data_IF_532885944447
#
_entry.id   IF_532885944447
#
_cell.length_a   1.000
_cell.length_b   1.000
_cell.length_c   1.000
_cell.angle_alpha   90.00
_cell.angle_beta   90.00
_cell.angle_gamma   90.00
#
_symmetry.space_group_name_H-M   'P 1'
#
loop_
_entity.id
_entity.type
_entity.pdbx_description
1 polymer ?
#
# COMPACT_ATOMS: atom_id res chain seq x y z
N UNK A 1 10.02 11.84 17.05
CA UNK A 1 9.13 11.42 17.25
C UNK A 1 8.56 12.65 17.82
N UNK A 2 6.85 13.33 17.13
CA UNK A 2 6.42 14.25 17.48
C UNK A 2 5.65 13.78 18.96
N UNK A 3 5.93 14.17 19.75
CA UNK A 3 5.22 14.44 21.22
C UNK A 3 4.30 15.95 21.14
N UNK A 4 3.27 15.86 20.69
CA UNK A 4 2.52 17.00 21.46
C UNK A 4 1.91 17.51 22.22
N UNK A 5 2.52 18.68 22.75
CA UNK A 5 2.22 19.06 23.75
C UNK A 5 0.61 19.89 23.88
N UNK A 6 -0.40 19.31 22.93
CA UNK A 6 -1.84 19.72 22.39
C UNK A 6 -2.78 20.28 23.81
N UNK A 7 -2.80 20.82 24.20
CA UNK A 7 -3.85 20.61 25.61
C UNK A 7 -4.77 20.68 25.50
N UNK A 8 -5.79 19.37 24.86
CA UNK A 8 -6.59 19.13 24.67
C UNK A 8 -7.29 18.43 25.39
N UNK A 9 -8.41 18.80 26.31
CA UNK A 9 -9.08 18.55 27.56
C UNK A 9 -9.75 17.46 27.65
N UNK A 10 -9.59 16.44 26.62
CA UNK A 10 -10.17 14.92 26.83
C UNK A 10 -10.46 14.19 27.93
N UNK A 11 -11.41 14.35 28.30
CA UNK A 11 -11.58 13.46 29.80
C UNK A 11 -11.58 12.30 29.75
N UNK A 12 -12.05 11.10 28.91
CA UNK A 12 -12.43 9.93 28.33
C UNK A 12 -10.48 9.33 27.43
N UNK A 13 -10.74 8.03 28.04
CA UNK A 13 -9.29 7.09 27.47
C UNK A 13 -9.01 6.32 26.36
N UNK A 14 -10.11 7.65 25.14
CA UNK A 14 -9.91 7.54 23.96
C UNK A 14 -7.97 7.95 22.96
N UNK A 15 -7.28 8.80 24.05
CA UNK A 15 -5.70 8.93 23.35
C UNK A 15 -4.92 8.50 24.35
N UNK A 16 -3.87 7.86 23.91
CA UNK A 16 -2.88 7.21 24.69
C UNK A 16 -2.14 7.78 25.33
N UNK A 17 -1.72 8.00 26.66
CA UNK A 17 -0.74 9.03 27.45
C UNK A 17 0.75 8.55 27.54
N UNK A 18 1.81 9.06 27.60
CA UNK A 18 3.38 8.51 28.55
C UNK A 18 3.25 9.47 29.55
N UNK A 19 3.42 9.46 30.64
CA UNK A 19 3.81 9.96 31.79
C UNK A 19 5.71 10.11 31.25
N UNK A 20 6.21 11.44 31.47
CA UNK A 20 7.62 11.68 31.09
C UNK A 20 7.93 12.63 32.37
N UNK A 21 9.42 12.40 33.01
CA UNK A 21 10.14 13.41 33.85
C UNK A 21 10.74 14.32 33.09
N UNK A 22 10.39 15.66 33.15
CA UNK A 22 11.08 16.75 32.65
C UNK A 22 12.46 17.23 33.08
N UNK A 23 13.63 17.08 32.59
CA UNK A 23 14.65 17.29 32.82
C UNK A 23 14.53 18.73 33.55
N UNK A 24 13.65 19.87 33.52
CA UNK A 24 14.09 21.02 34.36
C UNK A 24 12.90 21.09 35.70
N UNK A 25 11.89 20.35 35.68
CA UNK A 25 11.06 20.22 36.92
C UNK A 25 11.04 18.77 37.62
N UNK A 26 10.83 18.86 38.93
CA UNK A 26 10.62 17.39 39.19
C UNK A 26 9.12 16.86 39.52
N UNK A 27 8.74 17.42 38.06
CA UNK A 27 7.19 17.05 37.85
C UNK A 27 7.20 16.46 37.05
N UNK A 28 5.90 14.93 37.01
CA UNK A 28 5.41 13.99 35.95
C UNK A 28 4.43 14.93 35.01
N UNK A 29 5.07 15.04 33.72
CA UNK A 29 4.05 15.48 32.24
C UNK A 29 3.59 14.40 31.88
N UNK A 30 2.17 14.43 31.55
CA UNK A 30 1.33 13.49 30.35
C UNK A 30 1.66 13.86 29.16
N UNK A 31 2.15 13.55 28.12
CA UNK A 31 2.62 13.75 26.50
C UNK A 31 1.49 13.01 26.01
N UNK A 32 1.10 13.14 24.87
CA UNK A 32 0.22 12.61 24.16
C UNK A 32 0.71 11.98 22.78
N UNK A 33 0.05 10.57 23.01
CA UNK A 33 0.81 9.61 21.70
C UNK A 33 0.29 9.85 20.28
N UNK A 34 0.47 10.10 19.58
CA UNK A 34 -0.04 10.12 17.82
C UNK A 34 -0.11 8.50 17.55
N UNK A 35 -1.14 7.97 17.46
CA UNK A 35 -1.73 6.34 16.72
C UNK A 35 -0.45 6.19 16.08
N UNK A 36 -0.19 5.12 16.14
CA UNK A 36 1.19 4.32 15.36
C UNK A 36 0.38 4.16 13.83
N UNK A 37 1.07 4.50 13.19
CA UNK A 37 0.67 4.50 11.54
C UNK A 37 0.74 2.98 10.57
N UNK A 38 0.18 2.58 10.10
CA UNK A 38 0.04 1.15 8.98
C UNK A 38 1.35 1.51 8.04
N UNK A 39 2.13 0.81 7.91
CA UNK A 39 3.10 0.58 7.18
C UNK A 39 2.74 0.10 5.49
N UNK A 40 3.02 0.93 4.66
CA UNK A 40 2.72 0.87 3.15
C UNK A 40 3.06 -0.56 3.15
N UNK A 41 1.18 -1.32 2.17
CA UNK A 41 1.40 -2.55 1.95
C UNK A 41 1.47 -3.12 0.33
N UNK A 42 1.87 -3.72 -0.33
CA UNK A 42 2.02 -4.68 -1.54
C UNK A 42 0.18 -4.66 -1.68
N UNK A 43 -0.56 -4.13 -3.05
CA UNK A 43 -1.48 -4.14 -3.41
C UNK A 43 -1.79 -5.86 -3.90
N UNK A 44 -0.79 -6.80 -3.91
CA UNK A 44 -1.32 -8.39 -4.43
C UNK A 44 -0.91 -9.05 -3.50
N UNK A 45 0.12 -9.02 -2.32
CA UNK A 45 0.59 -10.11 -1.34
C UNK A 45 0.59 -9.79 0.03
N UNK A 46 -0.44 -7.53 0.02
CA UNK A 46 -0.40 -7.64 1.04
C UNK A 46 0.83 -7.49 2.30
N UNK A 47 1.88 -7.90 1.83
CA UNK A 47 3.57 -7.95 2.21
C UNK A 47 3.83 -6.38 2.37
N UNK A 48 4.90 -6.05 3.20
CA UNK A 48 5.41 -4.77 3.25
C UNK A 48 6.05 -4.14 2.10
N UNK A 49 6.02 -3.18 1.13
CA UNK A 49 5.99 -2.64 0.08
C UNK A 49 7.16 -1.65 0.51
N UNK A 50 7.18 -0.61 1.48
CA UNK A 50 7.97 0.37 1.55
C UNK A 50 7.55 0.85 3.21
N UNK A 51 8.59 1.21 4.02
CA UNK A 51 8.98 1.54 5.35
C UNK A 51 7.93 2.89 5.41
N UNK A 52 7.44 3.27 4.96
CA UNK A 52 7.25 4.91 5.16
C UNK A 52 5.93 5.65 5.33
N UNK A 53 5.49 5.84 5.98
CA UNK A 53 4.31 6.10 6.90
C UNK A 53 3.78 7.78 6.09
N UNK A 54 2.39 7.87 6.06
CA UNK A 54 1.11 8.23 4.68
C UNK A 54 1.35 9.69 4.92
N UNK A 55 1.29 10.07 6.57
CA UNK A 55 1.22 11.56 6.58
C UNK A 55 2.45 12.64 7.25
N UNK A 56 3.44 11.71 7.20
CA UNK A 56 4.87 12.80 6.84
C UNK A 56 5.89 12.39 5.68
N UNK A 57 5.14 11.82 4.67
CA UNK A 57 5.22 12.10 3.50
C UNK A 57 5.12 13.39 2.89
N UNK A 58 4.43 14.44 3.43
CA UNK A 58 4.89 15.85 2.90
C UNK A 58 6.15 16.15 3.13
N UNK A 59 6.38 15.99 4.42
CA UNK A 59 8.19 16.57 5.01
C UNK A 59 9.18 15.83 4.77
N UNK A 60 8.78 14.58 4.21
CA UNK A 60 10.20 13.36 4.19
C UNK A 60 10.84 13.64 2.35
N UNK A 61 12.36 13.34 2.47
CA UNK A 61 12.74 13.56 1.33
C UNK A 61 12.49 12.34 0.17
N UNK A 62 12.53 12.51 -1.07
CA UNK A 62 11.70 11.58 -2.05
C UNK A 62 12.65 10.13 -2.14
N UNK A 63 13.51 10.04 -1.53
CA UNK A 63 14.12 8.87 -1.96
C UNK A 63 13.90 7.81 -0.03
N UNK A 64 13.30 8.82 0.97
CA UNK A 64 12.91 8.22 1.73
C UNK A 64 11.09 8.10 1.97
N UNK A 65 10.48 7.89 0.40
CA UNK A 65 9.37 7.39 -0.11
C UNK A 65 9.49 6.44 -1.11
N UNK A 66 10.27 6.56 -2.06
CA UNK A 66 9.70 5.52 -3.45
C UNK A 66 11.17 4.72 -3.27
N UNK A 67 11.02 3.25 -4.01
CA UNK A 67 11.75 2.68 -4.23
C UNK A 67 12.36 3.09 -5.73
N UNK A 68 13.66 3.10 -6.25
CA UNK A 68 14.21 3.57 -7.91
C UNK A 68 13.62 2.49 -9.03
N UNK A 69 13.20 1.42 -8.27
CA UNK A 69 12.54 0.10 -8.98
C UNK A 69 11.04 0.51 -10.34
N UNK A 70 10.67 -0.58 -10.96
CA UNK A 70 9.65 -0.11 -11.78
C UNK A 70 8.33 -0.67 -10.60
N UNK A 71 7.35 0.11 -10.02
CA UNK A 71 6.33 -0.13 -9.45
C UNK A 71 7.00 -0.39 -8.12
N UNK A 72 8.28 0.27 -7.34
CA UNK A 72 8.83 0.75 -6.62
C UNK A 72 7.78 1.45 -5.34
N UNK A 73 7.53 1.18 -4.38
CA UNK A 73 6.32 1.29 -3.58
C UNK A 73 5.21 0.36 -3.63
N UNK A 74 4.68 -0.05 -4.16
CA UNK A 74 3.20 -0.72 -4.92
C UNK A 74 3.41 -1.81 -4.80
N UNK A 75 4.18 -2.56 -5.14
CA UNK A 75 4.79 -3.64 -5.80
C UNK A 75 6.11 -4.66 -5.22
N UNK A 76 5.99 -5.68 -4.69
CA UNK A 76 7.20 -6.78 -4.26
C UNK A 76 7.55 -7.48 -5.31
N UNK A 77 6.67 -8.06 -5.88
CA UNK A 77 7.20 -9.33 -6.81
C UNK A 77 7.36 -8.83 -8.50
N UNK A 78 8.61 -9.61 -8.88
CA UNK A 78 9.13 -9.70 -10.03
C UNK A 78 7.41 -10.59 -11.31
N UNK A 79 7.03 -10.94 -10.45
CA UNK A 79 5.93 -12.43 -11.14
C UNK A 79 4.81 -11.04 -12.55
N UNK A 80 4.75 -9.81 -12.06
CA UNK A 80 4.43 -9.19 -13.03
C UNK A 80 5.09 -8.74 -14.40
N UNK A 81 6.23 -9.16 -14.59
CA UNK A 81 6.88 -8.81 -15.74
C UNK A 81 7.32 -9.84 -16.08
N UNK A 82 7.16 -10.93 -15.35
CA UNK A 82 8.00 -12.54 -16.07
C UNK A 82 6.45 -13.08 -16.69
N UNK A 83 5.43 -12.85 -15.79
CA UNK A 83 3.51 -12.69 -16.57
C UNK A 83 3.38 -12.07 -17.69
N UNK A 84 3.83 -10.94 -17.61
CA UNK A 84 3.29 -9.68 -19.02
C UNK A 84 4.50 -10.57 -20.28
N UNK A 85 5.81 -11.12 -20.05
CA UNK A 85 6.09 -11.58 -20.76
C UNK A 85 6.09 -13.04 -21.61
N UNK A 86 5.94 -13.06 -20.73
CA UNK A 86 5.22 -15.18 -21.02
C UNK A 86 3.60 -15.15 -21.99
N UNK A 87 3.02 -14.04 -21.35
CA UNK A 87 1.88 -14.32 -21.74
C UNK A 87 2.27 -13.65 -23.02
N UNK A 88 2.83 -12.89 -23.62
CA UNK A 88 2.90 -11.78 -24.75
C UNK A 88 3.56 -13.12 -26.06
N UNK A 89 4.43 -13.91 -25.15
CA UNK A 89 5.29 -14.41 -26.51
C UNK A 89 4.28 -15.82 -26.57
N UNK A 90 3.63 -16.14 -25.88
CA UNK A 90 2.20 -17.12 -26.29
C UNK A 90 1.20 -16.75 -27.06
N UNK A 91 0.35 -15.44 -27.11
CA UNK A 91 -0.19 -14.93 -27.42
C UNK A 91 0.88 -14.71 -29.10
N UNK A 92 1.63 -14.74 -29.20
CA UNK A 92 2.67 -14.40 -30.64
C UNK A 92 2.63 -16.04 -31.60
N UNK A 93 3.08 -16.44 -30.62
CA UNK A 93 3.15 -17.75 -30.86
C UNK A 93 1.48 -18.51 -31.43
N UNK A 94 0.33 -18.20 -30.52
CA UNK A 94 -1.03 -18.55 -31.20
C UNK A 94 -1.47 -17.50 -32.20
N UNK A 95 -0.78 -16.62 -32.66
CA UNK A 95 -1.35 -16.17 -33.78
C UNK A 95 -0.78 -17.32 -35.06
N UNK A 96 0.79 -16.96 -34.96
CA UNK A 96 1.55 -17.51 -36.01
C UNK A 96 0.76 -19.01 -36.35
N UNK A 97 0.36 -19.93 -35.23
CA UNK A 97 0.12 -21.34 -35.56
C UNK A 97 -1.19 -20.97 -36.36
N UNK A 98 -2.27 -20.14 -36.14
CA UNK A 98 -3.19 -19.66 -36.31
C UNK A 98 -3.61 -19.47 -38.19
N UNK A 99 -2.27 -18.82 -38.00
CA UNK A 99 -2.21 -18.13 -39.98
C UNK A 99 -1.66 -19.71 -40.74
N UNK A 100 -0.43 -20.25 -40.01
CA UNK A 100 -0.19 -21.33 -41.15
C UNK A 100 -1.40 -22.58 -40.67
N UNK A 101 -2.52 -22.59 -39.84
CA UNK A 101 -3.54 -23.76 -40.16
C UNK A 101 -4.84 -23.04 -40.46
N UNK A 102 -4.48 -21.86 -41.08
CA UNK A 102 -5.96 -21.22 -41.59
C UNK A 102 -6.67 -20.96 -40.68
N UNK A 103 -7.24 -20.91 -39.26
CA UNK A 103 -7.92 -20.93 -38.73
C UNK A 103 -8.09 -19.32 -37.88
N UNK A 104 -8.96 -19.20 -37.83
CA UNK A 104 -9.66 -17.84 -37.84
C UNK A 104 -9.42 -17.61 -36.21
N UNK A 105 -8.14 -16.48 -35.56
CA UNK A 105 -8.18 -16.29 -34.29
C UNK A 105 -9.47 -15.41 -33.60
N UNK A 106 -9.84 -16.49 -32.85
CA UNK A 106 -11.48 -15.76 -31.84
C UNK A 106 -10.63 -14.46 -31.10
N UNK A 107 -10.99 -13.82 -31.34
CA UNK A 107 -10.55 -12.46 -30.13
C UNK A 107 -11.19 -13.15 -28.91
N UNK A 108 -9.94 -12.51 -28.15
CA UNK A 108 -10.10 -13.04 -26.67
C UNK A 108 -11.68 -12.66 -25.81
N UNK A 109 -11.73 -13.47 -25.25
CA UNK A 109 -13.07 -13.09 -24.82
C UNK A 109 -13.26 -11.86 -23.77
N UNK A 110 -13.50 -10.44 -23.91
CA UNK A 110 -13.53 -9.47 -23.00
C UNK A 110 -13.79 -10.00 -21.68
N UNK A 111 -12.93 -9.90 -20.74
CA UNK A 111 -13.29 -10.58 -19.42
C UNK A 111 -14.63 -9.25 -19.27
N UNK A 112 -15.76 -9.99 -18.92
CA UNK A 112 -16.62 -9.42 -18.42
C UNK A 112 -16.16 -8.88 -17.06
N UNK A 113 -16.74 -7.64 -16.72
CA UNK A 113 -15.85 -7.21 -15.61
C UNK A 113 -17.16 -7.31 -14.64
N UNK A 114 -17.41 -8.45 -13.48
CA UNK A 114 -17.74 -8.61 -13.05
C UNK A 114 -17.94 -7.20 -11.78
N UNK A 115 -19.41 -6.34 -11.64
CA UNK A 115 -19.95 -5.83 -10.80
C UNK A 115 -19.11 -6.30 -9.47
N UNK A 116 -18.29 -5.14 -8.93
CA UNK A 116 -17.82 -5.68 -7.36
C UNK A 116 -19.23 -5.47 -6.90
N UNK A 117 -19.26 -6.86 -5.93
CA UNK A 117 -20.61 -7.42 -5.14
C UNK A 117 -19.99 -5.80 -3.59
N UNK A 118 -20.89 -5.43 -3.75
CA UNK A 118 -21.40 -4.17 -2.46
C UNK A 118 -21.06 -5.22 -1.54
N UNK A 119 -20.34 -5.03 -0.64
CA UNK A 119 -21.45 -5.98 0.81
C UNK A 119 -22.23 -5.14 1.67
N UNK A 120 -23.16 -5.75 1.22
CA UNK A 120 -24.52 -5.15 2.08
C UNK A 120 -23.88 -5.18 4.00
N UNK A 121 -24.14 -3.93 4.56
CA UNK A 121 -24.47 -3.65 5.89
C UNK A 121 -25.12 -4.30 6.31
N UNK A 122 -25.25 -5.53 7.12
CA UNK A 122 -25.70 -6.25 8.05
C UNK A 122 -26.14 -5.26 9.52
N UNK A 123 -27.37 -5.31 9.94
CA UNK A 123 -27.75 -4.82 11.41
C UNK A 123 -26.38 -4.80 12.32
#
# INVERSE_FOLDING_TARGET
DGLAIDSEKMSYNTNKRRVVRTLGSDRLVYLFIKKQRIVSKCCQCKGEAVRNQASVHVCMCRCLKTVIRTFGGVICHRERIIRAFLIDEQKVVKVLKALQLGKPVRKPPKLQKTPAKTASKSK
#
